data_IF_439436797425
#
_entry.id   IF_439436797425
#
_cell.length_a   1.000
_cell.length_b   1.000
_cell.length_c   1.000
_cell.angle_alpha   90.00
_cell.angle_beta   90.00
_cell.angle_gamma   90.00
#
_symmetry.space_group_name_H-M   'P 1'
#
loop_
_entity.id
_entity.type
_entity.pdbx_description
1 polymer ?
#
# COMPACT_ATOMS: atom_id res chain seq x y z
N UNK A 1 22.11 -8.37 13.05
CA UNK A 1 23.51 -7.71 11.94
C UNK A 1 22.80 -8.47 10.77
N UNK A 2 22.54 -9.70 10.34
CA UNK A 2 22.38 -9.98 8.86
C UNK A 2 20.71 -9.45 8.54
N UNK A 3 19.85 -9.45 9.63
CA UNK A 3 18.41 -9.07 9.18
C UNK A 3 18.65 -7.49 9.01
N UNK A 4 18.75 -6.59 9.48
CA UNK A 4 19.55 -5.47 9.17
C UNK A 4 20.53 -5.18 7.75
N UNK A 5 20.56 -5.72 7.65
CA UNK A 5 21.24 -5.24 6.55
C UNK A 5 20.24 -5.93 5.35
N UNK A 6 19.89 -7.07 5.47
CA UNK A 6 18.90 -7.57 3.96
C UNK A 6 17.56 -5.84 4.14
N UNK A 7 17.16 -5.97 5.28
CA UNK A 7 16.13 -4.80 4.94
C UNK A 7 16.69 -3.18 4.68
N UNK A 8 18.26 -2.88 4.77
CA UNK A 8 18.46 -1.61 4.26
C UNK A 8 18.73 -2.10 2.31
N UNK A 9 19.26 -3.07 2.28
CA UNK A 9 19.48 -3.53 0.98
C UNK A 9 18.11 -3.47 0.10
N UNK A 10 16.95 -3.85 0.57
CA UNK A 10 15.72 -4.30 0.09
C UNK A 10 15.19 -2.70 -0.20
N UNK A 11 15.20 -1.74 0.96
CA UNK A 11 14.82 -0.13 1.06
C UNK A 11 16.12 0.22 0.04
N UNK A 12 17.13 0.41 -0.34
CA UNK A 12 17.77 0.78 -1.86
C UNK A 12 17.47 0.33 -3.30
N UNK A 13 17.08 -1.11 -3.05
CA UNK A 13 16.44 -1.41 -4.32
C UNK A 13 15.14 -0.98 -4.82
N UNK A 14 14.16 -0.60 -3.62
CA UNK A 14 13.37 0.23 -4.02
C UNK A 14 13.37 1.45 -4.42
N UNK A 15 14.20 2.44 -3.75
CA UNK A 15 14.22 3.63 -4.01
C UNK A 15 14.80 3.48 -5.66
N UNK A 16 15.56 2.93 -5.74
CA UNK A 16 16.09 2.53 -7.24
C UNK A 16 14.81 2.12 -8.08
N UNK A 17 14.14 1.37 -7.88
CA UNK A 17 12.86 1.13 -8.50
C UNK A 17 11.99 1.91 -9.09
N UNK A 18 12.00 3.08 -7.44
CA UNK A 18 11.01 3.85 -7.61
C UNK A 18 11.45 5.30 -8.66
N UNK A 19 12.76 5.77 -8.80
CA UNK A 19 13.72 6.39 -9.81
C UNK A 19 13.55 5.98 -10.91
N UNK A 20 13.83 4.48 -10.98
CA UNK A 20 13.31 3.63 -12.69
C UNK A 20 12.42 4.18 -13.22
N UNK A 21 11.34 3.97 -12.05
CA UNK A 21 9.82 4.14 -12.78
C UNK A 21 9.22 5.84 -13.41
N UNK A 22 9.87 6.62 -12.67
CA UNK A 22 9.92 7.61 -13.05
C UNK A 22 10.74 8.47 -14.43
N UNK A 23 11.89 7.40 -14.63
CA UNK A 23 12.30 7.30 -15.98
C UNK A 23 11.16 7.07 -16.86
N UNK A 24 10.74 5.73 -17.35
CA UNK A 24 10.41 4.86 -17.87
C UNK A 24 8.64 6.26 -18.08
N UNK A 25 8.41 6.67 -16.83
CA UNK A 25 7.56 7.20 -17.37
C UNK A 25 7.33 9.04 -18.25
N UNK A 26 8.98 8.95 -18.18
CA UNK A 26 9.48 10.08 -19.15
C UNK A 26 8.88 9.54 -20.65
N UNK A 27 9.09 8.08 -20.71
CA UNK A 27 9.04 7.66 -22.03
C UNK A 27 7.60 7.28 -22.57
N UNK A 28 6.77 6.89 -21.65
CA UNK A 28 5.67 6.36 -21.62
C UNK A 28 4.81 6.99 -20.67
N UNK A 29 4.03 8.32 -20.99
CA UNK A 29 3.06 8.74 -20.20
C UNK A 29 2.29 8.26 -19.62
N UNK A 30 1.90 6.99 -20.22
CA UNK A 30 0.84 6.27 -19.56
C UNK A 30 1.37 5.47 -18.09
N UNK A 31 2.12 5.73 -17.92
CA UNK A 31 2.58 4.62 -16.91
C UNK A 31 2.79 5.67 -15.53
N UNK A 32 1.42 6.23 -15.26
CA UNK A 32 1.26 6.94 -13.79
C UNK A 32 1.56 6.13 -12.54
N UNK A 33 1.05 4.67 -12.85
CA UNK A 33 1.01 4.30 -11.60
C UNK A 33 1.77 3.14 -11.37
N UNK A 34 2.68 3.22 -10.25
CA UNK A 34 3.36 1.85 -9.44
C UNK A 34 2.66 1.18 -8.36
N UNK A 35 2.86 -0.27 -8.58
CA UNK A 35 2.43 -1.56 -8.01
C UNK A 35 2.95 -1.72 -7.23
N UNK A 36 2.85 -1.43 -5.89
CA UNK A 36 3.70 -1.62 -4.47
C UNK A 36 3.54 -2.72 -3.90
N UNK A 37 2.38 -3.58 -3.99
CA UNK A 37 2.02 -4.61 -3.78
C UNK A 37 0.96 -4.57 -2.62
N UNK A 38 0.81 -5.95 -1.82
CA UNK A 38 0.10 -5.47 -0.66
C UNK A 38 0.42 -4.78 0.33
N UNK A 39 -0.57 -3.96 1.14
CA UNK A 39 0.55 -3.67 2.23
C UNK A 39 -0.06 -4.10 3.56
N UNK A 40 1.02 -4.16 4.29
CA UNK A 40 0.33 -5.01 5.77
C UNK A 40 1.35 -4.19 6.90
N UNK A 41 0.19 -3.57 7.73
CA UNK A 41 0.25 -2.33 8.43
C UNK A 41 1.76 -2.73 9.45
N UNK A 42 1.59 -3.82 10.34
CA UNK A 42 2.44 -4.75 11.03
C UNK A 42 3.74 -4.69 10.83
N UNK A 43 3.89 -4.89 9.09
CA UNK A 43 5.16 -5.17 8.70
C UNK A 43 6.23 -3.79 8.41
N UNK A 44 7.51 -3.68 9.13
CA UNK A 44 7.85 -2.87 8.90
C UNK A 44 8.30 -2.81 7.14
N UNK A 45 8.63 -3.70 6.23
CA UNK A 45 9.25 -3.08 5.01
C UNK A 45 7.98 -2.60 4.22
N UNK A 46 6.86 -2.75 4.66
CA UNK A 46 5.87 -2.11 3.58
C UNK A 46 5.32 -0.83 4.66
N UNK A 47 5.40 -0.68 5.94
CA UNK A 47 5.16 0.43 6.14
C UNK A 47 6.49 1.64 5.69
N UNK A 48 7.40 1.73 5.76
CA UNK A 48 8.46 2.45 4.91
C UNK A 48 8.32 2.72 3.49
N UNK A 49 8.01 1.62 2.57
CA UNK A 49 7.12 2.02 1.21
C UNK A 49 6.01 3.15 1.10
N UNK A 50 4.64 2.42 1.92
CA UNK A 50 3.62 3.61 2.28
C UNK A 50 4.27 5.02 3.04
N UNK A 51 5.28 5.39 3.03
CA UNK A 51 5.80 6.84 3.66
C UNK A 51 6.26 7.72 2.28
N UNK A 52 6.88 6.43 1.01
CA UNK A 52 6.70 7.44 -0.30
C UNK A 52 5.63 7.90 -0.97
N UNK A 53 5.12 9.15 -0.96
CA UNK A 53 4.18 9.92 -1.51
C UNK A 53 4.38 10.57 -2.78
N UNK A 54 3.28 10.42 -3.43
CA UNK A 54 2.07 10.00 -3.28
C UNK A 54 1.97 8.78 -3.39
N UNK A 55 0.59 7.98 -2.21
CA UNK A 55 0.83 6.36 -1.87
C UNK A 55 -0.60 6.07 -1.53
N UNK A 56 -1.41 5.81 -2.73
CA UNK A 56 -2.67 5.22 -1.92
C UNK A 56 -3.06 3.43 -1.95
N UNK A 57 -3.99 3.30 -0.60
CA UNK A 57 -4.45 1.84 -0.61
C UNK A 57 -5.74 1.26 -1.83
N UNK A 58 -5.67 0.37 -1.89
CA UNK A 58 -6.95 -0.37 -2.51
C UNK A 58 -7.43 -1.16 -2.14
N UNK A 59 -8.30 -0.74 -1.91
CA UNK A 59 -9.70 -1.33 -0.78
C UNK A 59 -10.23 -2.57 -1.33
N UNK A 60 -9.97 -3.69 -0.98
CA UNK A 60 -11.08 -4.83 -2.03
C UNK A 60 -12.19 -4.89 -1.98
N UNK A 61 -13.00 -4.75 -0.69
CA UNK A 61 -14.71 -5.01 -0.62
C UNK A 61 -15.30 -3.99 -2.29
N UNK A 62 -14.05 -2.32 -2.38
CA UNK A 62 -15.28 -1.19 -3.02
C UNK A 62 -14.04 -1.23 -4.27
N UNK A 63 -13.10 -1.34 -4.60
CA UNK A 63 -11.82 -1.55 -5.60
C UNK A 63 -11.92 0.44 -5.53
N UNK A 64 -12.25 0.59 -4.72
CA UNK A 64 -11.15 2.62 -4.17
C UNK A 64 -10.01 2.43 -4.02
N UNK A 65 -9.27 3.19 -4.51
CA UNK A 65 -8.01 3.67 -3.84
C UNK A 65 -8.65 5.13 -3.26
N UNK A 66 -8.00 4.74 -1.64
CA UNK A 66 -7.84 5.86 -0.84
C UNK A 66 -6.49 6.15 -0.64
N UNK A 67 -5.98 7.30 -0.31
CA UNK A 67 -4.75 7.85 0.51
C UNK A 67 -4.31 7.09 1.51
N UNK A 68 -3.29 6.81 1.48
CA UNK A 68 -2.78 5.80 2.27
C UNK A 68 -2.63 6.80 4.19
N UNK A 69 -2.54 8.08 3.82
CA UNK A 69 -2.66 9.07 5.44
C UNK A 69 -4.07 8.78 6.14
N UNK A 70 -5.13 8.69 5.25
CA UNK A 70 -6.34 8.40 5.89
C UNK A 70 -6.63 6.99 6.35
N UNK A 71 -6.10 6.05 5.51
CA UNK A 71 -5.75 4.66 5.91
C UNK A 71 -5.07 4.12 7.75
N UNK A 72 -4.03 5.02 7.88
CA UNK A 72 -3.06 4.94 8.64
C UNK A 72 -3.71 5.03 10.32
N UNK A 73 -4.84 5.80 10.78
CA UNK A 73 -4.99 5.95 11.98
C UNK A 73 -6.16 4.66 12.29
N UNK A 74 -7.45 4.31 11.09
CA UNK A 74 -7.61 2.93 11.41
C UNK A 74 -6.90 1.49 11.29
N UNK A 75 -5.52 1.43 10.61
CA UNK A 75 -4.86 0.50 10.76
C UNK A 75 -3.52 0.45 12.16
N UNK A 76 -3.40 1.60 12.67
CA UNK A 76 -2.80 1.44 13.81
C UNK A 76 -3.55 0.96 14.91
N UNK A 77 -5.26 0.70 15.27
CA UNK A 77 -6.17 0.35 16.06
C UNK A 77 -6.72 -1.27 15.68
N UNK A 78 -6.79 -1.31 14.49
CA UNK A 78 -7.26 -3.02 14.15
C UNK A 78 -5.94 -3.79 12.80
N UNK A 79 -5.92 -5.14 13.30
CA UNK A 79 -5.21 -5.38 11.87
C UNK A 79 -5.58 -5.37 10.70
N UNK A 80 -7.06 -5.11 10.55
CA UNK A 80 -7.85 -4.75 9.51
C UNK A 80 -8.71 -3.90 9.66
N UNK A 81 -8.87 -2.23 8.88
CA UNK A 81 -9.79 -1.67 9.11
C UNK A 81 -10.40 -1.30 7.40
N UNK A 82 -11.93 -0.49 7.56
CA UNK A 82 -12.59 -0.79 6.61
C UNK A 82 -12.56 0.93 6.49
N UNK A 83 -12.61 1.34 5.29
CA UNK A 83 -12.30 3.00 5.02
C UNK A 83 -13.54 3.34 4.31
N UNK A 84 -14.56 2.67 4.19
CA UNK A 84 -15.72 3.20 3.51
C UNK A 84 -16.74 4.22 4.21
N UNK A 85 -16.83 4.82 3.30
CA UNK A 85 -17.84 5.81 3.97
C UNK A 85 -19.47 5.89 3.65
N UNK A 86 -19.72 4.56 3.20
CA UNK A 86 -20.93 4.43 2.97
C UNK A 86 -21.66 3.66 3.69
N UNK A 87 -22.73 4.09 4.37
CA UNK A 87 -23.55 2.87 5.68
C UNK A 87 -24.40 2.28 4.89
N UNK A 88 -23.48 1.03 4.87
CA UNK A 88 -24.38 -0.35 5.26
C UNK A 88 -25.75 -0.57 4.31
N UNK A 89 -24.66 -0.65 2.64
CA UNK A 89 -25.26 -1.53 1.91
C UNK A 89 -25.45 -3.34 1.84
N UNK A 90 -25.96 -3.48 3.02
CA UNK A 90 -26.42 -5.60 2.83
C UNK A 90 -25.26 -6.14 2.93
N UNK A 91 -25.49 -7.30 3.78
CA UNK A 91 -24.55 -7.87 4.50
C UNK A 91 -25.00 -9.24 3.01
N UNK A 92 -23.99 -9.63 1.90
CA UNK A 92 -23.49 -10.64 1.11
C UNK A 92 -22.61 -10.78 0.67
N UNK A 93 -21.51 -10.78 1.30
CA UNK A 93 -20.69 -12.15 1.08
C UNK A 93 -19.66 -12.42 2.39
N UNK A 94 -20.21 -12.94 3.38
CA UNK A 94 -19.31 -13.67 4.62
C UNK A 94 -18.08 -15.00 3.45
N UNK A 95 -17.14 -14.43 3.31
CA UNK A 95 -15.75 -14.88 3.12
C UNK A 95 -15.51 -14.82 4.73
N UNK A 96 -15.45 -15.97 5.02
CA UNK A 96 -14.74 -16.41 6.30
C UNK A 96 -13.71 -16.64 5.63
N UNK A 97 -12.83 -16.07 6.59
CA UNK A 97 -11.22 -17.12 6.34
C UNK A 97 -11.55 -17.91 7.15
N UNK A 98 -11.07 -19.22 6.65
CA UNK A 98 -10.91 -20.39 7.28
C UNK A 98 -9.63 -20.39 7.42
#
# INVERSE_FOLDING_TARGET
MLLADIVSAETSLFSREVAFTGQLQKQSPKLCYYYLGFYIHSCPKMRYKGQYQPSDLLYPETYVFVPIEHCIPSLEQTHYARFNQEPDAGTEHGISYV
#
